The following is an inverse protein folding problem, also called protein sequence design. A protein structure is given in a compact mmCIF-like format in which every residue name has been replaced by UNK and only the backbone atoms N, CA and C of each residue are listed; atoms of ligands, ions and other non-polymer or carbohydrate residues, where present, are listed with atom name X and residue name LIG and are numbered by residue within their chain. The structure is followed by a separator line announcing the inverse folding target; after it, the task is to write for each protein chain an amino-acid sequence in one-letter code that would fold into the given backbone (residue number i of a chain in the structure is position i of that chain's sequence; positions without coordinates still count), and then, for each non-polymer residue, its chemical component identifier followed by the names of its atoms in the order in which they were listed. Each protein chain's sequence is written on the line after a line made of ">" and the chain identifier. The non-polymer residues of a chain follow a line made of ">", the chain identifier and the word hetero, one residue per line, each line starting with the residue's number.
data_IF_451643897873
#
_entry.id   IF_451643897873
#
_cell.length_a   1.000
_cell.length_b   1.000
_cell.length_c   1.000
_cell.angle_alpha   90.00
_cell.angle_beta   90.00
_cell.angle_gamma   90.00
#
_symmetry.space_group_name_H-M   'P 1'
#
loop_
_entity.id
_entity.type
_entity.pdbx_description
1 polymer ?
#
# COMPACT_ATOMS: atom_id res chain seq x y z
N UNK A 1 -7.07 39.57 30.76
CA UNK A 1 -5.45 39.82 30.78
C UNK A 1 -4.95 39.05 29.73
N UNK A 2 -4.13 39.61 28.55
CA UNK A 2 -3.84 38.92 27.14
C UNK A 2 -2.58 38.90 27.92
N UNK A 3 -2.15 37.57 28.04
CA UNK A 3 -0.89 37.48 28.45
C UNK A 3 0.68 37.74 27.07
N UNK A 4 -0.59 37.82 25.86
CA UNK A 4 0.52 37.43 24.49
C UNK A 4 1.11 38.86 24.15
N UNK A 5 0.92 39.95 24.40
CA UNK A 5 1.59 41.18 24.30
C UNK A 5 2.70 41.40 24.00
N UNK A 6 3.24 40.83 24.82
CA UNK A 6 5.11 40.81 24.38
C UNK A 6 5.61 40.06 23.91
N UNK A 7 5.29 39.36 23.03
CA UNK A 7 6.27 38.67 22.53
C UNK A 7 7.05 39.17 20.98
N UNK A 8 7.80 38.71 20.65
CA UNK A 8 9.26 39.15 19.84
C UNK A 8 8.51 38.52 18.53
N UNK A 9 9.14 39.36 17.46
CA UNK A 9 8.78 38.59 15.98
C UNK A 9 8.79 37.14 15.89
N UNK A 10 9.50 36.24 16.19
CA UNK A 10 9.91 35.04 16.07
C UNK A 10 9.07 34.32 16.91
N UNK A 11 8.42 34.74 18.16
CA UNK A 11 7.49 33.85 18.75
C UNK A 11 6.28 34.30 18.09
N UNK A 12 5.96 35.14 17.48
CA UNK A 12 4.74 35.76 17.05
C UNK A 12 4.43 34.96 15.80
N UNK A 13 5.21 35.24 15.06
CA UNK A 13 5.50 33.49 13.83
C UNK A 13 5.11 32.41 14.30
N UNK A 14 5.50 31.92 15.48
CA UNK A 14 5.58 30.62 15.53
C UNK A 14 4.28 30.47 16.11
N UNK A 15 3.69 31.30 17.15
CA UNK A 15 2.21 31.73 17.09
C UNK A 15 1.04 31.63 16.51
N UNK A 16 1.38 32.58 15.45
CA UNK A 16 0.56 32.62 14.14
C UNK A 16 0.78 30.93 13.08
N UNK A 17 1.93 30.19 13.51
CA UNK A 17 1.96 28.93 12.39
C UNK A 17 1.11 27.55 13.64
N UNK A 18 1.30 27.61 14.84
CA UNK A 18 0.33 26.89 15.87
C UNK A 18 -0.75 27.18 15.37
N UNK A 19 -1.42 27.96 15.66
CA UNK A 19 -2.66 28.89 15.51
C UNK A 19 -3.11 28.71 14.03
N UNK A 20 -2.78 28.45 12.77
CA UNK A 20 -3.09 27.51 11.47
C UNK A 20 -3.07 26.32 12.05
N UNK A 21 -2.08 25.64 12.61
CA UNK A 21 -2.07 23.95 12.44
C UNK A 21 -3.36 23.35 13.45
N UNK A 22 -3.68 24.57 14.39
CA UNK A 22 -4.77 24.26 15.56
C UNK A 22 -6.39 24.23 14.68
N UNK A 23 -5.91 25.10 13.38
CA UNK A 23 -7.64 24.72 13.02
C UNK A 23 -7.82 23.87 11.56
N UNK A 24 -6.42 22.98 11.61
CA UNK A 24 -6.57 21.63 10.94
C UNK A 24 -7.03 20.38 12.23
N UNK A 25 -8.42 20.21 12.02
CA UNK A 25 -8.80 18.92 12.85
C UNK A 25 -7.98 18.36 12.56
N UNK A 26 -7.59 17.17 13.80
CA UNK A 26 -6.78 16.09 13.07
C UNK A 26 -7.35 15.61 12.75
N UNK A 27 -6.51 15.10 11.66
CA UNK A 27 -7.29 14.19 10.33
C UNK A 27 -6.67 12.80 11.05
N UNK A 28 -7.67 11.63 11.12
CA UNK A 28 -7.22 10.47 11.65
C UNK A 28 -6.68 9.72 9.83
N UNK A 29 -5.83 9.40 9.79
CA UNK A 29 -5.18 8.32 8.80
C UNK A 29 -5.83 6.97 8.88
N UNK A 30 -6.21 6.14 8.35
CA UNK A 30 -6.29 4.45 8.29
C UNK A 30 -4.69 4.08 7.75
N UNK A 31 -4.30 3.65 8.76
CA UNK A 31 -2.49 2.61 8.98
C UNK A 31 -2.45 1.62 9.01
N UNK A 32 -1.68 0.78 8.03
CA UNK A 32 -1.94 -0.94 8.26
C UNK A 32 0.10 -0.64 8.60
N UNK A 33 0.30 -1.33 9.56
CA UNK A 33 1.86 -1.44 9.92
C UNK A 33 2.79 -2.73 9.63
N UNK A 34 1.82 -3.37 8.93
CA UNK A 34 2.68 -5.16 8.40
C UNK A 34 1.51 -5.82 8.06
N UNK A 35 2.30 -5.88 6.58
CA UNK A 35 1.62 -6.64 5.89
C UNK A 35 2.40 -7.61 4.66
N UNK A 36 2.60 -8.55 4.58
CA UNK A 36 3.13 -9.33 3.36
C UNK A 36 2.37 -9.73 2.22
N UNK A 37 3.74 -9.14 1.11
CA UNK A 37 3.17 -9.73 -0.18
C UNK A 37 3.28 -10.88 -0.86
N UNK A 38 2.73 -11.63 -2.24
CA UNK A 38 2.98 -12.86 -2.39
C UNK A 38 4.53 -12.84 -2.62
N UNK A 39 5.26 -12.05 -2.46
CA UNK A 39 6.66 -12.38 -2.79
C UNK A 39 7.26 -13.10 -1.19
N UNK A 40 6.54 -12.80 0.02
CA UNK A 40 6.69 -13.43 1.14
C UNK A 40 6.35 -14.88 0.91
N UNK A 41 7.43 -15.39 1.63
CA UNK A 41 7.69 -16.99 1.75
C UNK A 41 6.00 -17.47 3.14
N UNK A 42 5.58 -16.39 3.90
CA UNK A 42 4.46 -17.13 4.60
C UNK A 42 3.35 -16.51 3.81
N UNK A 43 3.08 -16.02 3.02
CA UNK A 43 2.11 -15.09 2.49
C UNK A 43 1.07 -15.92 2.38
N UNK A 44 -0.31 -15.58 2.90
CA UNK A 44 -1.51 -16.68 2.57
C UNK A 44 -2.80 -15.34 2.75
N UNK A 45 -3.28 -15.63 1.37
CA UNK A 45 -4.55 -14.64 1.34
C UNK A 45 -6.14 -15.31 1.25
N UNK A 46 -5.78 -16.44 0.81
CA UNK A 46 -6.68 -18.01 1.31
C UNK A 46 -6.35 -18.95 2.11
N UNK A 47 -6.75 -19.82 2.90
CA UNK A 47 -6.66 -20.70 3.72
C UNK A 47 -5.17 -21.81 3.25
N UNK A 48 -4.83 -21.18 2.25
CA UNK A 48 -3.63 -21.95 1.89
C UNK A 48 -2.71 -21.09 0.76
N UNK A 49 -1.06 -21.40 0.82
CA UNK A 49 -1.06 -20.75 -0.48
C UNK A 49 -1.36 -21.90 -1.89
N UNK A 50 -1.55 -23.04 -1.62
CA UNK A 50 -2.20 -23.75 -2.46
C UNK A 50 -3.60 -23.39 -3.53
N UNK A 51 -4.60 -23.11 -2.29
CA UNK A 51 -5.98 -22.70 -3.10
C UNK A 51 -5.81 -21.58 -3.66
N UNK A 52 -5.20 -20.50 -3.60
CA UNK A 52 -5.07 -19.34 -4.42
C UNK A 52 -4.42 -20.08 -5.85
N UNK A 53 -3.59 -20.66 -5.69
CA UNK A 53 -3.05 -20.46 -7.09
C UNK A 53 -3.24 -22.10 -7.74
N UNK A 54 -4.03 -23.08 -7.27
CA UNK A 54 -5.00 -22.96 -8.06
C UNK A 54 -6.26 -23.36 -8.36
N UNK A 55 -7.01 -21.88 -7.62
CA UNK A 55 -8.04 -21.75 -8.07
C UNK A 55 -7.87 -20.65 -9.33
N UNK A 56 -9.19 -21.22 -10.16
CA UNK A 56 -9.20 -21.03 -11.70
C UNK A 56 -9.37 -19.29 -12.19
N UNK A 57 -8.16 -18.64 -12.58
CA UNK A 57 -7.98 -17.49 -13.13
C UNK A 57 -9.49 -16.71 -13.19
N UNK A 58 -10.56 -17.30 -14.33
CA UNK A 58 -11.26 -16.66 -14.07
C UNK A 58 -12.40 -16.61 -13.10
N UNK A 59 -12.40 -17.36 -11.73
CA UNK A 59 -12.99 -17.33 -10.48
C UNK A 59 -12.40 -16.11 -9.70
N UNK A 60 -11.13 -16.00 -10.28
CA UNK A 60 -10.06 -14.79 -9.23
C UNK A 60 -10.40 -13.37 -9.62
N UNK A 61 -11.05 -13.21 -11.24
CA UNK A 61 -11.24 -12.52 -11.79
C UNK A 61 -12.75 -11.83 -11.70
N UNK A 62 -13.57 -13.04 -11.58
CA UNK A 62 -14.95 -12.87 -11.36
C UNK A 62 -15.24 -12.27 -9.94
N UNK A 63 -14.59 -12.74 -8.72
CA UNK A 63 -14.24 -12.18 -7.47
C UNK A 63 -14.20 -10.60 -7.34
N UNK A 64 -12.81 -10.29 -8.63
CA UNK A 64 -12.61 -8.78 -8.54
C UNK A 64 -13.20 -7.66 -9.14
N UNK A 65 -14.26 -8.77 -9.84
CA UNK A 65 -15.25 -7.62 -10.18
C UNK A 65 -16.63 -7.71 -9.55
N UNK A 66 -16.56 -8.50 -9.04
CA UNK A 66 -18.35 -8.53 -8.00
C UNK A 66 -18.84 -7.72 -7.59
N UNK A 67 -18.56 -6.44 -7.67
CA UNK A 67 -18.95 -5.23 -7.22
C UNK A 67 -18.77 -3.85 -8.58
N UNK A 68 -17.68 -4.02 -9.44
CA UNK A 68 -17.33 -3.20 -10.76
C UNK A 68 -16.66 -3.79 -11.49
N UNK A 69 -16.78 -4.24 -12.53
CA UNK A 69 -15.71 -4.46 -13.97
C UNK A 69 -14.64 -3.88 -13.48
N UNK A 70 -13.77 -4.28 -12.52
CA UNK A 70 -12.63 -4.05 -12.25
C UNK A 70 -11.31 -4.41 -13.39
N UNK A 71 -11.28 -5.05 -14.26
CA UNK A 71 -10.38 -5.97 -15.03
C UNK A 71 -11.13 -6.74 -16.24
N UNK A 72 -10.57 -6.12 -17.18
CA UNK A 72 -10.88 -7.10 -18.52
C UNK A 72 -9.92 -8.19 -19.04
N UNK A 73 -9.88 -9.15 -19.84
CA UNK A 73 -8.93 -9.96 -20.69
C UNK A 73 -7.73 -9.04 -20.70
N UNK A 74 -8.14 -8.17 -21.65
CA UNK A 74 -7.26 -7.34 -22.16
C UNK A 74 -6.36 -7.06 -21.20
N UNK A 75 -6.94 -5.90 -20.34
CA UNK A 75 -5.97 -5.05 -19.04
C UNK A 75 -5.60 -6.27 -18.74
N UNK A 76 -5.96 -7.25 -18.04
CA UNK A 76 -5.37 -8.59 -17.23
C UNK A 76 -4.11 -9.03 -17.92
N UNK A 77 -4.15 -9.08 -19.05
CA UNK A 77 -3.11 -9.79 -20.29
C UNK A 77 -1.58 -8.46 -20.12
N UNK A 78 -2.02 -7.12 -20.35
CA UNK A 78 -1.00 -5.86 -20.14
C UNK A 78 -0.49 -5.83 -18.06
N UNK A 79 -1.33 -5.94 -17.70
CA UNK A 79 -0.85 -5.91 -16.49
C UNK A 79 0.09 -7.12 -16.03
N UNK A 80 -0.19 -8.16 -16.34
CA UNK A 80 0.62 -9.63 -15.93
C UNK A 80 1.73 -9.11 -16.75
N UNK A 81 2.70 -8.68 -17.79
CA UNK A 81 3.76 -8.71 -18.23
C UNK A 81 4.73 -8.17 -17.56
N UNK A 82 4.56 -7.70 -16.12
CA UNK A 82 4.99 -7.46 -15.31
C UNK A 82 5.47 -8.07 -13.84
N UNK A 83 4.66 -9.01 -14.14
CA UNK A 83 4.56 -10.39 -12.83
C UNK A 83 5.04 -11.64 -13.79
N UNK A 84 5.54 -12.95 -12.56
CA UNK A 84 6.27 -14.10 -13.57
C UNK A 84 5.03 -14.72 -13.66
N UNK A 85 3.81 -14.67 -13.57
CA UNK A 85 2.70 -15.40 -13.94
C UNK A 85 1.07 -14.31 -13.55
N UNK A 86 0.07 -15.01 -14.17
CA UNK A 86 -1.09 -14.31 -13.94
C UNK A 86 -1.59 -14.12 -13.02
N UNK A 87 -1.19 -15.86 -12.33
CA UNK A 87 -1.90 -15.95 -10.38
C UNK A 87 -1.34 -14.69 -9.49
N UNK A 88 0.21 -14.63 -10.20
CA UNK A 88 1.00 -13.96 -9.26
C UNK A 88 0.14 -12.36 -9.08
N UNK A 89 0.02 -11.72 -10.65
CA UNK A 89 -0.71 -10.50 -10.98
C UNK A 89 -1.71 -10.65 -10.31
N UNK A 90 -3.09 -11.50 -10.28
CA UNK A 90 -3.83 -11.50 -10.12
C UNK A 90 -3.81 -11.20 -8.04
N UNK A 91 -3.36 -12.03 -7.50
CA UNK A 91 -2.76 -11.44 -6.06
C UNK A 91 -2.28 -10.44 -5.52
N UNK A 92 -1.60 -9.76 -6.76
CA UNK A 92 -1.31 -8.33 -6.15
C UNK A 92 -2.95 -7.57 -6.53
N UNK A 93 -3.07 -7.73 -7.50
CA UNK A 93 -4.51 -6.67 -7.77
C UNK A 93 -5.86 -7.23 -6.30
N UNK A 94 -5.88 -7.88 -5.96
CA UNK A 94 -6.73 -8.47 -5.06
C UNK A 94 -6.03 -7.87 -3.57
N UNK A 95 -5.20 -7.84 -3.34
CA UNK A 95 -4.52 -7.01 -2.19
C UNK A 95 -4.51 -6.05 -2.07
N UNK A 96 -4.32 -5.21 -3.45
CA UNK A 96 -4.61 -3.65 -4.09
C UNK A 96 -5.44 -3.45 -3.64
N UNK A 97 -6.63 -3.94 -4.56
CA UNK A 97 -8.00 -3.76 -4.07
C UNK A 97 -8.64 -4.13 -2.80
N UNK A 98 -8.13 -4.40 -1.60
CA UNK A 98 -8.04 -4.80 -0.46
C UNK A 98 -7.74 -3.57 -0.06
N UNK A 99 -6.90 -2.85 0.06
CA UNK A 99 -6.34 -1.82 0.48
C UNK A 99 -7.25 -0.82 0.16
N UNK A 100 -7.31 -0.42 -1.29
CA UNK A 100 -8.19 0.44 -1.51
C UNK A 100 -9.96 0.98 -1.20
N UNK A 101 -10.32 -0.44 -1.35
CA UNK A 101 -12.03 -0.86 -0.60
C UNK A 101 -11.90 -0.53 0.58
N UNK A 102 -10.72 -0.82 1.45
CA UNK A 102 -10.70 -0.27 2.88
C UNK A 102 -10.27 1.27 3.37
N UNK A 103 -10.01 1.81 2.34
CA UNK A 103 -9.46 3.12 2.20
C UNK A 103 -8.40 3.22 3.26
N UNK A 104 -7.28 2.60 2.89
CA UNK A 104 -6.12 2.34 3.79
C UNK A 104 -5.27 3.32 3.47
N UNK A 105 -4.58 4.54 3.86
CA UNK A 105 -3.76 5.60 3.42
C UNK A 105 -2.39 5.23 3.40
N UNK A 106 -1.89 4.35 4.33
CA UNK A 106 -0.67 3.88 4.12
C UNK A 106 -0.60 2.80 4.59
N UNK A 107 -0.23 1.87 4.26
CA UNK A 107 0.19 0.33 4.49
C UNK A 107 2.13 0.47 4.71
N UNK A 108 2.50 -0.12 5.55
CA UNK A 108 3.72 -0.72 5.57
C UNK A 108 4.07 -2.41 5.01
N UNK A 109 4.71 -2.56 3.36
CA UNK A 109 5.23 -3.70 3.14
C UNK A 109 6.37 -4.24 4.12
N UNK A 110 6.40 -5.17 4.74
CA UNK A 110 7.59 -6.22 5.39
C UNK A 110 7.24 -7.34 5.01
N UNK A 111 7.72 -7.69 3.43
CA UNK A 111 8.07 -9.23 3.75
C UNK A 111 9.34 -10.05 3.99
N UNK A 112 9.07 -11.05 4.42
CA UNK A 112 10.38 -11.71 5.05
C UNK A 112 11.55 -12.02 3.88
N UNK A 113 12.82 -11.08 4.30
CA UNK A 113 13.87 -11.30 3.77
C UNK A 113 13.77 -10.95 2.05
N UNK A 114 12.87 -10.05 2.02
CA UNK A 114 12.60 -9.50 0.81
C UNK A 114 12.16 -8.68 0.83
N UNK A 115 12.34 -7.68 -0.42
CA UNK A 115 11.84 -6.15 -1.08
C UNK A 115 10.98 -6.46 -2.21
N UNK A 116 11.00 -7.60 -3.10
CA UNK A 116 10.77 -7.72 -4.34
C UNK A 116 9.03 -7.99 -4.41
N UNK A 117 8.16 -7.96 -3.33
CA UNK A 117 7.07 -7.49 -3.32
C UNK A 117 6.36 -5.61 -3.32
N UNK A 118 7.40 -5.56 -3.20
CA UNK A 118 7.08 -3.75 -2.93
C UNK A 118 6.49 -2.99 -4.13
N UNK A 119 7.38 -3.11 -4.89
CA UNK A 119 6.87 -2.27 -6.28
C UNK A 119 5.97 -3.22 -7.21
N UNK A 120 6.05 -4.57 -7.03
CA UNK A 120 4.76 -5.37 -7.81
C UNK A 120 3.19 -5.09 -7.09
N UNK A 121 3.68 -4.63 -5.57
CA UNK A 121 2.02 -3.95 -4.85
C UNK A 121 2.04 -2.48 -5.23
N UNK A 122 2.78 -1.69 -5.28
CA UNK A 122 3.12 0.09 -5.92
C UNK A 122 2.46 -0.19 -7.38
N UNK A 123 2.83 -0.68 -8.39
CA UNK A 123 2.28 -1.26 -9.38
C UNK A 123 0.81 -1.38 -9.14
N UNK A 124 0.16 -2.49 -8.51
CA UNK A 124 -1.15 -3.06 -8.62
C UNK A 124 -1.68 -1.75 -7.85
N UNK A 125 -2.01 -1.27 -6.95
CA UNK A 125 -2.16 -0.14 -6.34
C UNK A 125 -2.75 0.70 -7.39
N UNK A 126 -1.23 1.27 -8.25
CA UNK A 126 -1.09 2.26 -9.04
C UNK A 126 -1.94 2.31 -10.68
N UNK A 127 -2.43 1.00 -10.60
CA UNK A 127 -2.88 0.72 -11.79
C UNK A 127 -4.21 0.44 -11.59
N UNK A 128 -4.99 -0.22 -10.51
CA UNK A 128 -6.65 -0.32 -10.14
C UNK A 128 -6.80 1.79 -9.54
N UNK A 129 -6.20 2.38 -9.61
CA UNK A 129 -6.48 3.83 -8.60
C UNK A 129 -6.34 4.64 -10.00
N UNK A 130 -5.77 4.21 -11.07
CA UNK A 130 -6.10 5.29 -12.43
C UNK A 130 -7.13 4.57 -13.47
N UNK A 131 -7.47 3.31 -13.33
CA UNK A 131 -8.14 3.11 -14.17
C UNK A 131 -10.07 3.03 -13.71
N UNK A 132 -9.54 3.30 -12.09
CA UNK A 132 -11.07 3.24 -11.65
C UNK A 132 -11.39 4.44 -10.47
N UNK A 133 -11.04 5.90 -11.08
CA UNK A 133 -10.74 6.40 -10.02
C UNK A 133 -12.37 7.24 -9.15
N UNK A 134 -12.97 6.82 -10.11
CA UNK A 134 -14.40 7.28 -9.56
C UNK A 134 -15.16 5.97 -8.60
N UNK A 135 -14.12 5.00 -8.41
CA UNK A 135 -14.40 4.37 -7.11
C UNK A 135 -13.80 4.45 -6.25
N UNK A 136 -12.28 4.59 -6.23
CA UNK A 136 -11.37 4.85 -5.32
C UNK A 136 -11.28 6.06 -5.18
N UNK A 137 -11.70 6.34 -4.07
CA UNK A 137 -11.65 7.98 -3.45
C UNK A 137 -9.98 8.44 -2.77
N UNK A 138 -9.33 7.40 -1.92
CA UNK A 138 -8.06 7.15 -1.43
C UNK A 138 -7.08 6.20 -2.35
N UNK A 139 -6.01 7.09 -2.66
CA UNK A 139 -4.87 6.27 -2.57
C UNK A 139 -3.63 5.66 -1.55
N UNK A 140 -3.69 4.64 -1.67
CA UNK A 140 -2.60 3.57 -0.98
C UNK A 140 -1.18 4.25 -1.27
N UNK A 141 -0.51 4.80 -0.21
CA UNK A 141 0.48 5.13 -0.26
C UNK A 141 1.46 3.57 0.69
N UNK A 142 2.56 3.63 0.02
CA UNK A 142 3.34 1.99 0.79
C UNK A 142 4.82 2.57 1.56
N UNK A 143 4.95 1.66 3.03
CA UNK A 143 6.41 2.19 3.14
C UNK A 143 7.28 1.34 2.76
N UNK A 144 8.26 0.96 2.30
CA UNK A 144 8.94 -0.03 2.39
C UNK A 144 9.78 -0.53 3.87
N UNK A 145 9.66 -1.70 4.02
CA UNK A 145 10.13 -2.50 5.20
C UNK A 145 10.98 -3.73 4.84
N UNK A 146 11.06 -4.72 5.75
CA UNK A 146 11.40 -5.92 5.34
C UNK A 146 11.28 -6.16 6.60
N UNK A 147 11.04 -7.37 7.33
CA UNK A 147 10.90 -8.47 8.39
C UNK A 147 11.96 -9.62 8.07
N UNK A 148 13.07 -9.33 9.07
CA UNK A 148 14.43 -10.38 9.17
C UNK A 148 14.15 -11.34 10.39
N UNK A 149 13.88 -12.64 9.88
CA UNK A 149 14.19 -13.84 10.41
C UNK A 149 14.93 -14.35 11.11
N UNK A 150 14.71 -14.20 12.39
CA UNK A 150 16.30 -14.48 13.43
C UNK A 150 16.06 -15.84 14.25
N UNK A 151 16.71 -16.49 14.48
CA UNK A 151 16.17 -17.77 15.31
C UNK A 151 15.07 -17.71 15.91
N UNK A 152 14.98 -16.94 17.38
CA UNK A 152 13.99 -16.88 17.82
C UNK A 152 12.79 -15.37 18.08
N UNK A 153 13.30 -14.61 16.59
CA UNK A 153 12.41 -13.47 17.13
C UNK A 153 12.33 -12.47 15.61
N UNK A 154 11.17 -11.54 15.17
CA UNK A 154 11.62 -10.85 13.88
C UNK A 154 11.71 -9.24 14.37
N UNK A 155 12.47 -8.75 13.49
CA UNK A 155 12.86 -7.39 13.29
C UNK A 155 12.29 -6.81 12.21
N UNK A 156 11.43 -6.37 12.24
CA UNK A 156 11.24 -5.12 11.34
C UNK A 156 12.01 -3.73 10.90
N UNK A 157 12.91 -3.40 9.92
CA UNK A 157 13.25 -2.66 9.27
C UNK A 157 12.66 -1.65 8.95
N UNK A 158 12.12 -0.17 8.53
CA UNK A 158 11.54 0.58 7.76
C UNK A 158 12.49 1.69 7.28
N UNK A 159 12.36 1.81 5.73
CA UNK A 159 13.37 2.47 5.10
C UNK A 159 12.52 3.45 4.44
N UNK A 160 13.60 4.84 4.57
CA UNK A 160 13.37 6.02 3.63
C UNK A 160 13.45 5.59 2.33
N UNK A 161 12.39 5.64 0.98
CA UNK A 161 12.41 5.21 0.05
C UNK A 161 11.88 6.97 -0.44
N UNK A 162 13.27 6.78 -1.49
CA UNK A 162 13.10 8.15 -2.46
C UNK A 162 13.67 7.28 -3.84
N UNK A 163 12.36 7.04 -4.59
CA UNK A 163 11.73 6.41 -5.83
C UNK A 163 13.22 6.97 -6.76
N UNK A 164 14.13 7.67 -6.45
CA UNK A 164 15.14 7.86 -7.24
C UNK A 164 16.37 6.45 -7.16
N UNK A 165 16.29 5.42 -6.35
CA UNK A 165 17.79 4.83 -5.79
C UNK A 165 17.37 3.41 -6.79
N UNK A 166 16.36 3.35 -7.15
CA UNK A 166 15.98 2.23 -7.69
C UNK A 166 16.00 2.26 -9.30
N UNK A 167 16.56 3.63 -10.06
CA UNK A 167 17.21 3.74 -11.78
C UNK A 167 18.25 3.65 -11.90
N UNK A 168 19.06 3.42 -10.80
CA UNK A 168 20.52 3.10 -10.68
C UNK A 168 21.31 1.71 -10.51
N UNK A 169 20.30 0.44 -11.24
CA UNK A 169 20.63 -1.16 -10.64
C UNK A 169 20.11 -1.35 -11.48
#
# INVERSE_FOLDING_TARGET
>A
MNKFTDLNSREKEILEKLKESSKKKAVYKKVVFHIHTPASYDYSYFDSKDNFYKGKVNDIVAYLNQSTALISETLLENFSKGYDNQHEALAYLLMAKKLLDNKVELALVTDHNTFSGFTKLENAIAFLYRHHKNKFKIYTNLLLGIEISCADSHVVGIFDYEQNYLEER
#
